data_IF_506507493592
#
_entry.id   IF_506507493592
#
_cell.length_a   1.000
_cell.length_b   1.000
_cell.length_c   1.000
_cell.angle_alpha   90.00
_cell.angle_beta   90.00
_cell.angle_gamma   90.00
#
_symmetry.space_group_name_H-M   'P 1'
#
loop_
_entity.id
_entity.type
_entity.pdbx_description
1 polymer ?
#
# COMPACT_ATOMS: atom_id res chain seq x y z
N UNK A 1 4.93 -12.35 88.33
CA UNK A 1 4.10 -11.58 88.73
C UNK A 1 3.71 -9.54 88.23
N UNK A 2 2.64 -10.16 86.92
CA UNK A 2 1.22 -9.05 87.47
C UNK A 2 1.54 -7.49 87.86
N UNK A 3 0.65 -6.73 86.95
CA UNK A 3 -0.13 -6.89 86.07
C UNK A 3 -0.53 -5.62 85.40
N UNK A 4 -1.26 -5.28 84.84
CA UNK A 4 -1.65 -4.30 83.75
C UNK A 4 -1.61 -3.11 84.26
N UNK A 5 -1.67 -1.48 83.61
CA UNK A 5 -2.57 -0.96 82.91
C UNK A 5 -2.63 -0.67 81.81
N UNK A 6 -4.17 -0.65 81.07
CA UNK A 6 -4.07 -0.62 79.99
C UNK A 6 -3.96 1.27 79.53
N UNK A 7 -4.12 1.91 78.63
CA UNK A 7 -4.50 3.27 78.33
C UNK A 7 -4.75 2.94 76.87
N UNK A 8 -6.36 2.85 76.58
CA UNK A 8 -6.70 3.21 74.49
C UNK A 8 -6.49 4.25 74.57
N UNK A 9 -5.60 4.43 73.44
CA UNK A 9 -5.92 5.86 72.30
C UNK A 9 -7.09 5.70 71.36
N UNK A 10 -7.92 6.10 70.58
CA UNK A 10 -8.72 6.44 69.86
C UNK A 10 -8.40 6.13 68.51
N UNK A 11 -9.26 5.32 68.07
CA UNK A 11 -8.55 4.48 66.65
C UNK A 11 -9.33 6.33 65.71
N UNK A 12 -8.38 7.10 64.98
CA UNK A 12 -8.64 8.03 63.89
C UNK A 12 -10.04 7.20 63.20
N UNK A 13 -10.77 8.02 62.40
CA UNK A 13 -11.40 7.53 61.32
C UNK A 13 -10.52 7.80 60.09
N UNK A 14 -10.56 6.93 59.39
CA UNK A 14 -10.17 6.03 57.93
C UNK A 14 -10.66 7.42 57.09
N UNK A 15 -9.69 8.02 56.33
CA UNK A 15 -10.09 8.91 55.19
C UNK A 15 -10.42 8.23 54.12
N UNK A 16 -11.40 7.54 53.58
CA UNK A 16 -11.49 7.00 52.50
C UNK A 16 -11.48 8.28 51.59
N UNK A 17 -10.17 7.47 50.94
CA UNK A 17 -9.79 8.11 49.44
C UNK A 17 -10.67 7.98 48.26
N UNK A 18 -11.77 9.17 47.98
CA UNK A 18 -13.21 8.47 47.17
C UNK A 18 -12.22 7.86 46.05
N UNK A 19 -12.89 6.70 45.89
CA UNK A 19 -12.51 5.48 44.48
C UNK A 19 -12.73 6.05 43.41
N UNK A 20 -11.31 6.28 42.65
CA UNK A 20 -11.06 6.75 41.24
C UNK A 20 -12.47 6.11 40.60
N UNK A 21 -13.35 6.37 40.54
CA UNK A 21 -14.18 6.16 39.56
C UNK A 21 -13.39 6.20 38.56
N UNK A 22 -13.29 5.00 37.81
CA UNK A 22 -12.54 4.83 36.24
C UNK A 22 -13.68 5.46 35.77
N UNK A 23 -13.29 6.38 34.74
CA UNK A 23 -14.24 7.21 33.41
C UNK A 23 -13.82 5.95 32.64
N UNK A 24 -14.65 4.86 32.04
CA UNK A 24 -14.72 4.28 31.60
C UNK A 24 -14.93 5.74 29.62
N UNK A 25 -13.58 5.48 29.03
CA UNK A 25 -13.41 5.80 27.88
C UNK A 25 -14.75 5.37 26.99
N UNK A 26 -16.08 6.09 27.08
CA UNK A 26 -16.96 5.91 26.11
C UNK A 26 -16.61 5.97 24.19
N UNK A 27 -15.67 5.36 23.92
CA UNK A 27 -15.10 5.32 22.79
C UNK A 27 -16.28 3.95 22.09
N UNK A 28 -17.52 4.51 22.05
CA UNK A 28 -18.33 3.74 20.79
C UNK A 28 -18.93 4.72 19.91
N UNK A 29 -18.59 4.88 19.23
CA UNK A 29 -19.29 5.86 18.17
C UNK A 29 -17.98 6.48 16.75
N UNK A 30 -17.04 6.48 16.75
CA UNK A 30 -16.10 6.22 15.81
C UNK A 30 -14.69 5.44 15.91
N UNK A 31 -14.25 4.87 14.91
CA UNK A 31 -13.01 4.00 14.27
C UNK A 31 -12.24 5.06 14.46
N UNK A 32 -11.06 5.21 14.34
CA UNK A 32 -9.98 5.54 13.93
C UNK A 32 -9.79 5.79 12.31
N UNK A 33 -10.00 4.90 11.81
CA UNK A 33 -10.20 4.49 10.30
C UNK A 33 -11.20 5.38 9.47
N UNK A 34 -12.21 6.06 10.45
CA UNK A 34 -13.47 6.77 9.78
C UNK A 34 -13.08 8.31 9.67
N UNK A 35 -11.86 8.66 9.74
CA UNK A 35 -11.61 9.97 9.46
C UNK A 35 -11.02 10.22 8.72
N UNK A 36 -10.05 9.63 7.64
CA UNK A 36 -9.62 9.70 6.93
C UNK A 36 -9.99 9.62 5.49
N UNK A 37 -9.81 9.62 4.04
CA UNK A 37 -10.58 9.37 2.73
C UNK A 37 -9.59 8.19 2.14
N UNK A 38 -9.80 6.87 1.79
CA UNK A 38 -9.23 5.95 0.92
C UNK A 38 -7.53 6.57 0.45
N UNK A 39 -7.47 7.46 -0.16
CA UNK A 39 -6.31 8.19 -0.53
C UNK A 39 -5.48 9.02 0.13
N UNK A 40 -6.01 9.30 1.48
CA UNK A 40 -5.69 10.00 2.53
C UNK A 40 -4.67 8.78 3.28
N UNK A 41 -5.17 7.47 3.30
CA UNK A 41 -4.14 6.30 3.97
C UNK A 41 -2.74 6.21 3.26
N UNK A 42 -2.44 6.90 2.16
CA UNK A 42 -1.30 6.60 1.37
C UNK A 42 -0.41 8.18 1.42
N UNK A 43 -1.02 8.83 1.85
CA UNK A 43 -0.71 10.12 2.16
C UNK A 43 1.17 10.12 2.56
N UNK A 44 2.03 10.39 1.74
CA UNK A 44 3.34 10.77 1.84
C UNK A 44 4.14 8.95 1.86
N UNK A 45 3.33 7.96 1.75
CA UNK A 45 3.76 6.42 1.22
C UNK A 45 4.16 6.54 -0.59
N UNK A 46 4.55 5.78 -0.80
CA UNK A 46 5.53 4.88 -2.33
C UNK A 46 4.34 3.70 -2.37
N UNK A 47 4.46 3.76 -3.48
CA UNK A 47 3.11 2.45 -3.97
C UNK A 47 3.79 1.84 -5.23
N UNK A 48 4.48 0.57 -5.61
CA UNK A 48 4.60 0.55 -6.73
C UNK A 48 4.30 -0.17 -7.59
N UNK A 49 4.26 -0.25 -8.99
CA UNK A 49 3.34 -1.05 -9.81
C UNK A 49 3.47 -2.48 -10.19
N UNK A 50 2.90 -3.18 -10.42
CA UNK A 50 3.48 -5.00 -10.55
C UNK A 50 4.01 -4.57 -11.59
N UNK A 51 4.42 -4.10 -12.60
CA UNK A 51 4.85 -4.19 -13.85
C UNK A 51 6.30 -4.39 -13.84
N UNK A 52 6.92 -4.52 -14.95
CA UNK A 52 8.48 -5.06 -14.95
C UNK A 52 9.64 -4.04 -14.70
N UNK A 53 8.98 -2.60 -14.46
CA UNK A 53 10.18 -1.34 -14.39
C UNK A 53 9.72 -1.25 -12.82
N UNK A 54 8.74 -1.87 -12.17
CA UNK A 54 8.36 -1.25 -10.45
C UNK A 54 7.91 0.10 -10.63
N UNK A 55 7.12 0.27 -11.48
CA UNK A 55 7.28 2.09 -11.66
C UNK A 55 6.26 2.65 -10.59
N UNK A 56 7.39 3.50 -9.54
CA UNK A 56 7.00 4.00 -8.25
C UNK A 56 5.60 5.37 -8.35
N UNK A 57 4.61 5.20 -7.81
CA UNK A 57 3.51 5.85 -7.60
C UNK A 57 3.65 6.57 -6.47
N UNK A 58 4.79 7.61 -6.69
CA UNK A 58 4.86 8.16 -5.19
C UNK A 58 4.28 9.40 -5.03
N UNK A 59 3.61 10.46 -5.87
CA UNK A 59 3.10 11.61 -6.23
C UNK A 59 1.49 11.31 -5.31
N UNK A 60 1.39 12.10 -4.82
CA UNK A 60 -0.45 12.32 -3.69
C UNK A 60 -1.23 12.71 -5.21
N UNK A 61 -1.08 13.13 -6.39
CA UNK A 61 -1.48 13.70 -7.25
C UNK A 61 -1.95 11.96 -8.31
N UNK A 62 -0.92 11.45 -8.58
CA UNK A 62 -1.34 9.95 -8.64
C UNK A 62 -1.64 9.41 -8.12
N UNK A 63 -1.89 9.35 -6.82
CA UNK A 63 -2.24 8.04 -5.47
C UNK A 63 -4.39 8.78 -5.73
N UNK A 64 -4.15 9.39 -5.89
CA UNK A 64 -5.46 10.61 -5.36
C UNK A 64 -5.99 10.37 -7.09
N UNK A 65 -5.42 10.32 -8.24
CA UNK A 65 -6.17 9.89 -9.29
C UNK A 65 -6.64 8.13 -9.53
N UNK A 66 -5.99 7.28 -9.33
CA UNK A 66 -5.70 5.79 -8.93
C UNK A 66 -6.99 5.22 -7.82
N UNK A 67 -7.08 6.26 -7.13
CA UNK A 67 -7.90 5.78 -6.03
C UNK A 67 -9.35 7.12 -5.85
N UNK A 68 -9.54 7.27 -6.39
CA UNK A 68 -10.88 8.78 -7.09
C UNK A 68 -11.90 7.49 -7.26
N UNK A 69 -12.92 7.52 -6.70
CA UNK A 69 -14.19 6.58 -6.75
C UNK A 69 -14.24 5.66 -7.31
N UNK A 70 -13.62 4.76 -6.44
CA UNK A 70 -13.24 3.30 -6.97
C UNK A 70 -13.02 2.76 -5.50
N UNK A 71 -13.57 1.21 -5.30
CA UNK A 71 -13.09 0.46 -4.39
C UNK A 71 -12.24 -0.18 -4.27
N UNK A 72 -10.91 0.19 -2.80
CA UNK A 72 -9.80 -0.72 -2.84
C UNK A 72 -9.99 -1.59 -1.92
N UNK A 73 -9.09 -3.04 -2.77
CA UNK A 73 -8.67 -3.97 -2.17
C UNK A 73 -7.70 -4.44 -1.36
N UNK A 74 -7.51 -3.90 0.07
CA UNK A 74 -5.95 -4.01 0.73
C UNK A 74 -6.18 -5.72 0.73
N UNK A 75 -5.11 -6.45 0.00
CA UNK A 75 -4.69 -8.00 -0.09
C UNK A 75 -3.48 -8.02 0.63
N UNK A 76 -3.80 -8.90 2.19
CA UNK A 76 -2.47 -9.21 3.26
C UNK A 76 -2.48 -10.84 2.32
N UNK A 77 -0.77 -10.84 2.17
CA UNK A 77 -0.60 -12.15 1.96
C UNK A 77 0.97 -13.03 2.06
N UNK A 78 1.35 -14.06 1.53
CA UNK A 78 2.71 -14.38 1.45
C UNK A 78 2.76 -15.49 0.86
N UNK A 79 3.90 -15.83 -0.18
CA UNK A 79 4.01 -16.87 -0.77
C UNK A 79 4.17 -18.27 0.18
N UNK A 80 4.80 -18.12 1.21
CA UNK A 80 5.41 -19.68 1.76
C UNK A 80 3.72 -19.79 2.27
N UNK A 81 2.74 -19.06 2.89
CA UNK A 81 1.77 -19.56 3.23
C UNK A 81 0.48 -20.28 1.73
N UNK A 82 0.44 -22.33 1.99
CA UNK A 82 0.14 -22.72 0.72
C UNK A 82 -1.82 -22.12 0.97
N UNK A 83 -2.37 -21.59 1.85
CA UNK A 83 -3.83 -21.03 1.44
C UNK A 83 -3.90 -19.54 1.44
N UNK A 84 -2.35 -18.86 0.95
CA UNK A 84 -2.43 -17.62 0.29
C UNK A 84 -2.07 -17.85 -1.15
N UNK A 85 -1.92 -19.03 -1.64
CA UNK A 85 -1.38 -19.57 -3.05
C UNK A 85 -2.57 -19.98 -3.45
N UNK A 86 -3.37 -20.68 -2.58
CA UNK A 86 -4.33 -21.05 -3.54
C UNK A 86 -5.62 -20.20 -3.42
N UNK A 87 -5.47 -19.17 -2.46
CA UNK A 87 -6.50 -17.82 -3.15
C UNK A 87 -5.95 -17.06 -4.06
N UNK A 88 -4.81 -16.26 -4.22
CA UNK A 88 -4.15 -15.70 -5.10
C UNK A 88 -4.63 -16.36 -6.53
N UNK A 89 -4.39 -17.32 -6.39
CA UNK A 89 -5.30 -17.57 -8.46
C UNK A 89 -6.53 -16.85 -8.33
N UNK A 90 -7.65 -17.28 -7.51
CA UNK A 90 -9.00 -16.62 -7.15
C UNK A 90 -8.74 -15.02 -7.18
N UNK A 91 -8.23 -14.70 -6.57
CA UNK A 91 -7.76 -13.46 -6.65
C UNK A 91 -7.68 -12.70 -8.11
N UNK A 92 -6.50 -13.08 -8.96
CA UNK A 92 -6.14 -13.43 -9.72
C UNK A 92 -7.35 -13.24 -11.11
N UNK A 93 -8.25 -14.25 -10.50
CA UNK A 93 -9.16 -14.31 -12.15
C UNK A 93 -10.33 -13.50 -11.41
N UNK A 94 -11.05 -13.32 -10.14
CA UNK A 94 -11.65 -12.17 -9.73
C UNK A 94 -11.06 -10.99 -10.35
N UNK A 95 -9.72 -10.55 -10.34
CA UNK A 95 -9.75 -9.11 -10.51
C UNK A 95 -9.49 -8.73 -11.90
N UNK A 96 -8.96 -9.60 -12.84
CA UNK A 96 -9.01 -10.17 -14.14
C UNK A 96 -10.73 -9.77 -14.66
N UNK A 97 -11.33 -10.40 -14.18
CA UNK A 97 -12.94 -10.54 -14.88
C UNK A 97 -13.78 -9.62 -14.30
N UNK A 98 -12.87 -8.49 -13.37
CA UNK A 98 -13.21 -7.22 -13.24
C UNK A 98 -12.78 -5.85 -14.09
N UNK A 99 -11.61 -6.18 -14.90
CA UNK A 99 -11.14 -5.20 -15.46
C UNK A 99 -10.06 -5.84 -16.56
N UNK A 100 -10.30 -6.52 -17.58
CA UNK A 100 -9.81 -7.20 -18.58
C UNK A 100 -11.18 -6.98 -19.45
N UNK A 101 -10.80 -6.33 -20.67
CA UNK A 101 -11.31 -5.93 -22.10
C UNK A 101 -12.21 -7.70 -22.62
N UNK A 102 -11.31 -8.57 -22.10
CA UNK A 102 -12.28 -10.00 -22.43
C UNK A 102 -13.80 -10.00 -21.90
N UNK A 103 -13.72 -9.64 -20.55
CA UNK A 103 -15.25 -10.07 -19.40
C UNK A 103 -15.59 -8.70 -19.55
N UNK A 104 -14.98 -7.44 -19.71
CA UNK A 104 -15.83 -6.44 -19.32
C UNK A 104 -15.56 -5.23 -20.55
N UNK A 105 -16.74 -4.58 -20.88
CA UNK A 105 -16.32 -3.44 -21.73
C UNK A 105 -15.76 -2.50 -21.49
N UNK A 106 -15.71 -1.92 -20.35
CA UNK A 106 -15.07 -1.09 -18.88
C UNK A 106 -14.40 -1.50 -18.14
N UNK A 107 -13.53 -1.27 -17.92
CA UNK A 107 -12.54 -1.87 -16.24
C UNK A 107 -13.31 -1.00 -14.98
N UNK A 108 -13.75 -2.34 -14.13
CA UNK A 108 -14.50 -1.69 -12.94
C UNK A 108 -13.69 -0.78 -12.14
N UNK A 109 -14.45 -0.06 -11.64
CA UNK A 109 -13.88 0.83 -10.17
C UNK A 109 -13.01 0.16 -9.30
N UNK A 110 -12.27 -0.36 -9.50
CA UNK A 110 -12.12 -1.54 -8.35
C UNK A 110 -9.95 -1.08 -8.43
N UNK A 111 -9.45 -0.94 -7.15
CA UNK A 111 -7.97 -0.78 -6.80
C UNK A 111 -7.60 -1.92 -6.06
N UNK A 112 -6.40 -2.61 -6.42
CA UNK A 112 -5.61 -3.81 -5.34
C UNK A 112 -4.48 -3.07 -5.34
N UNK A 113 -4.16 -3.04 -3.88
CA UNK A 113 -3.00 -2.91 -3.06
C UNK A 113 -2.80 -4.21 -2.21
N UNK A 114 -1.37 -5.04 -3.11
CA UNK A 114 -0.77 -6.04 -2.19
C UNK A 114 0.10 -5.49 -1.28
N UNK A 115 0.07 -6.10 0.42
CA UNK A 115 0.77 -5.60 1.38
C UNK A 115 1.41 -7.24 1.66
N UNK A 116 2.53 -7.51 1.58
CA UNK A 116 3.28 -8.57 1.67
C UNK A 116 3.92 -8.84 3.45
N UNK A 117 3.39 -10.30 3.60
CA UNK A 117 3.92 -10.69 4.73
C UNK A 117 4.72 -11.80 4.67
N UNK A 118 5.96 -11.86 3.14
CA UNK A 118 6.66 -12.37 3.32
C UNK A 118 8.04 -12.19 3.89
N UNK A 119 9.14 -12.86 3.82
CA UNK A 119 10.24 -12.91 4.80
C UNK A 119 11.18 -12.19 4.16
N UNK A 120 11.58 -12.43 3.01
CA UNK A 120 12.72 -11.69 1.99
C UNK A 120 11.77 -11.23 0.88
N UNK A 121 12.25 -9.97 -0.31
CA UNK A 121 12.04 -9.33 -1.19
C UNK A 121 11.74 -10.26 -2.63
N UNK A 122 12.72 -11.47 -2.60
CA UNK A 122 12.40 -12.06 -3.56
C UNK A 122 11.18 -13.22 -3.64
N UNK A 123 10.48 -13.51 -2.50
CA UNK A 123 9.39 -14.06 -1.85
C UNK A 123 8.32 -12.86 -2.37
N UNK A 124 8.12 -12.53 -1.97
CA UNK A 124 7.15 -11.06 -2.51
C UNK A 124 7.40 -10.80 -4.46
N UNK A 125 8.40 -10.75 -4.92
CA UNK A 125 8.86 -11.07 -6.32
C UNK A 125 8.16 -12.28 -6.89
N UNK A 126 8.58 -13.26 -6.72
CA UNK A 126 8.43 -14.53 -6.34
C UNK A 126 6.60 -14.55 -6.65
N UNK A 127 6.23 -14.63 -5.98
CA UNK A 127 4.78 -14.40 -5.71
C UNK A 127 3.78 -13.39 -6.64
N UNK A 128 4.38 -11.83 -6.92
CA UNK A 128 3.86 -10.84 -7.88
C UNK A 128 4.21 -11.05 -9.26
N UNK A 129 4.76 -12.22 -9.63
CA UNK A 129 5.36 -12.67 -11.17
C UNK A 129 4.24 -12.80 -11.78
N UNK A 130 3.35 -14.11 -11.25
CA UNK A 130 2.51 -13.90 -11.78
C UNK A 130 0.75 -13.62 -11.74
N UNK A 131 0.88 -12.32 -11.06
CA UNK A 131 -0.02 -11.34 -10.78
C UNK A 131 -0.15 -10.35 -11.72
N UNK A 132 -1.53 -9.64 -12.16
CA UNK A 132 -1.70 -8.78 -13.13
C UNK A 132 -1.10 -7.49 -13.12
N UNK A 133 -0.56 -6.95 -14.07
CA UNK A 133 0.04 -5.32 -14.10
C UNK A 133 -0.27 -4.39 -13.30
N UNK A 134 -1.60 -4.63 -13.24
CA UNK A 134 -2.66 -3.54 -12.61
C UNK A 134 -2.68 -3.59 -11.06
N UNK A 135 -1.77 -4.79 -10.57
CA UNK A 135 -2.11 -4.39 -9.17
C UNK A 135 -0.81 -3.53 -8.95
N UNK A 136 -0.98 -2.47 -7.22
CA UNK A 136 -0.47 -1.83 -6.81
C UNK A 136 0.22 -2.57 -6.11
N UNK A 137 1.54 -2.31 -4.90
CA UNK A 137 2.61 -3.09 -4.06
C UNK A 137 3.23 -2.00 -2.87
N UNK A 138 3.10 -2.71 -1.86
CA UNK A 138 3.53 -1.34 -0.65
C UNK A 138 4.94 -2.01 -0.81
N UNK A 139 5.75 -0.98 -1.06
CA UNK A 139 7.83 -1.41 -1.13
C UNK A 139 7.91 -2.33 0.12
N UNK A 140 8.51 -3.34 -0.40
CA UNK A 140 9.28 -4.38 0.36
C UNK A 140 10.07 -3.41 1.74
N UNK A 141 10.82 -2.99 1.62
CA UNK A 141 11.23 -2.13 2.53
C UNK A 141 10.27 -1.19 3.50
N UNK A 142 9.27 -0.72 3.61
CA UNK A 142 8.50 -0.16 4.08
C UNK A 142 7.69 -1.08 5.04
N UNK A 143 8.15 -1.99 5.97
CA UNK A 143 8.00 -2.69 7.01
C UNK A 143 7.34 -1.51 8.28
N UNK A 144 7.46 -0.49 8.23
CA UNK A 144 6.52 0.48 8.90
C UNK A 144 5.22 0.63 8.37
N UNK A 145 4.81 0.95 7.11
CA UNK A 145 3.70 1.33 6.70
C UNK A 145 2.79 0.16 6.40
N UNK A 146 3.67 -1.50 6.79
CA UNK A 146 3.04 -2.78 6.11
C UNK A 146 2.25 -3.17 7.63
N UNK A 147 3.10 -2.50 8.63
CA UNK A 147 2.33 -2.69 10.40
C UNK A 147 1.37 -1.68 10.35
N UNK A 148 1.71 -0.82 10.09
CA UNK A 148 0.59 0.56 10.44
C UNK A 148 -0.59 -0.33 9.70
N UNK A 149 -0.62 -0.59 8.85
CA UNK A 149 -1.82 -1.26 7.81
C UNK A 149 -2.69 -2.71 8.90
N UNK A 150 -1.57 -3.43 9.16
CA UNK A 150 -2.26 -4.93 9.72
C UNK A 150 -2.70 -4.06 11.04
N UNK A 151 -2.23 -3.51 11.34
CA UNK A 151 -3.19 -3.03 12.91
C UNK A 151 -4.33 -1.95 13.17
N UNK A 152 -3.99 -1.04 11.70
CA UNK A 152 -5.33 -0.35 11.37
C UNK A 152 -6.05 -1.24 11.13
N UNK A 153 -6.51 -2.32 10.41
CA UNK A 153 -7.12 -3.19 9.95
C UNK A 153 -7.85 -4.11 10.76
N UNK A 154 -6.56 -4.68 11.98
CA UNK A 154 -6.89 -5.77 12.67
C UNK A 154 -6.40 -7.52 11.86
N UNK A 155 -5.61 -6.97 11.28
CA UNK A 155 -5.39 -8.35 10.66
C UNK A 155 -4.48 -9.43 11.06
N UNK A 156 -5.17 -11.00 11.83
CA UNK A 156 -5.14 -11.26 12.40
C UNK A 156 -4.50 -12.58 11.89
N UNK A 157 -4.68 -13.00 10.70
CA UNK A 157 -4.45 -13.81 9.78
C UNK A 157 -4.57 -13.67 8.28
N UNK A 158 -3.54 -14.64 7.50
CA UNK A 158 -3.41 -14.12 6.40
C UNK A 158 -3.82 -16.16 5.21
N UNK A 159 -4.94 -15.40 4.17
CA UNK A 159 -4.93 -14.35 2.89
C UNK A 159 -6.35 -13.29 4.03
N UNK A 160 -6.07 -12.27 4.08
CA UNK A 160 -7.50 -11.40 4.36
C UNK A 160 -7.27 -10.30 2.97
N UNK A 161 -8.00 -9.96 3.12
CA UNK A 161 -8.87 -8.63 2.09
C UNK A 161 -9.79 -7.98 2.70
N UNK A 162 -8.91 -6.75 3.00
CA UNK A 162 -9.98 -5.57 3.66
C UNK A 162 -10.22 -4.98 2.57
N UNK A 163 -11.74 -4.63 2.81
CA UNK A 163 -12.24 -3.79 1.24
C UNK A 163 -13.12 -2.24 1.69
N UNK A 164 -12.45 -1.35 0.85
CA UNK A 164 -12.45 -0.01 1.63
C UNK A 164 -13.19 0.36 0.69
N UNK A 165 -14.34 1.52 0.71
CA UNK A 165 -15.18 2.85 0.07
C UNK A 165 -13.67 4.12 -0.12
N UNK A 166 -14.07 4.60 -1.12
CA UNK A 166 -13.77 5.68 -1.81
C UNK A 166 -13.24 7.00 -0.23
N UNK A 167 -14.37 6.57 0.95
CA UNK A 167 -14.35 7.30 1.76
C UNK A 167 -13.31 6.93 2.82
N UNK A 168 -12.23 5.98 2.80
CA UNK A 168 -11.76 5.58 3.65
C UNK A 168 -12.59 4.16 4.47
N UNK A 169 -13.99 3.93 4.81
CA UNK A 169 -14.62 3.51 5.64
C UNK A 169 -14.09 1.48 5.21
N UNK A 170 -14.58 1.22 5.94
CA UNK A 170 -14.57 -0.07 5.53
C UNK A 170 -16.18 -0.74 5.17
N UNK A 171 -15.68 -1.70 4.12
CA UNK A 171 -17.03 -2.38 3.55
C UNK A 171 -17.39 -3.74 4.56
N UNK A 172 -15.57 -4.41 4.40
CA UNK A 172 -15.59 -5.84 4.61
C UNK A 172 -13.97 -6.14 4.62
N UNK A 173 -14.16 -6.27 6.12
CA UNK A 173 -13.00 -6.79 7.07
C UNK A 173 -11.67 -7.85 6.86
N UNK A 174 -12.60 -9.10 6.63
CA UNK A 174 -11.81 -10.01 5.30
C UNK A 174 -13.16 -10.56 4.22
N UNK A 175 -13.02 -10.03 2.77
CA UNK A 175 -13.93 -10.41 2.27
C UNK A 175 -12.89 -12.01 1.40
N UNK A 176 -12.39 -12.71 1.77
CA UNK A 176 -11.74 -13.87 1.21
C UNK A 176 -13.01 -14.87 0.65
N UNK A 177 -13.71 -14.84 1.39
CA UNK A 177 -14.73 -15.88 1.52
C UNK A 177 -16.08 -15.13 0.51
N UNK A 178 -16.00 -13.86 0.46
CA UNK A 178 -16.99 -13.42 -0.25
C UNK A 178 -16.47 -13.64 -1.73
N UNK A 179 -14.99 -13.48 -1.73
CA UNK A 179 -14.38 -13.29 -3.77
C UNK A 179 -14.83 -15.02 -3.80
N UNK A 180 -14.33 -16.04 -2.85
CA UNK A 180 -14.06 -17.45 -3.51
C UNK A 180 -15.59 -17.61 -3.64
N UNK A 181 -16.75 -17.12 -2.58
CA UNK A 181 -18.63 -17.99 -3.18
C UNK A 181 -18.99 -16.78 -4.06
N UNK A 182 -19.00 -15.91 -4.26
CA UNK A 182 -19.71 -14.97 -5.22
C UNK A 182 -19.05 -14.56 -6.21
N UNK A 183 -17.88 -14.85 -6.13
CA UNK A 183 -17.13 -14.33 -7.13
C UNK A 183 -17.11 -12.73 -8.00
N UNK A 184 -17.25 -12.26 -9.11
CA UNK A 184 -17.75 -10.48 -9.53
C UNK A 184 -18.95 -10.04 -9.11
N UNK A 185 -20.12 -10.99 -8.56
CA UNK A 185 -21.43 -10.30 -7.87
C UNK A 185 -20.90 -9.67 -6.49
N UNK A 186 -19.46 -10.10 -5.84
CA UNK A 186 -19.75 -9.40 -4.35
C UNK A 186 -19.10 -8.12 -5.03
N UNK A 187 -18.69 -7.70 -6.06
CA UNK A 187 -17.65 -6.22 -6.13
C UNK A 187 -18.94 -5.74 -6.74
N UNK A 188 -19.77 -5.99 -7.02
CA UNK A 188 -21.31 -4.71 -7.27
C UNK A 188 -21.79 -4.71 -5.68
N UNK A 189 -22.33 -5.88 -5.28
CA UNK A 189 -22.72 -5.17 -4.01
C UNK A 189 -21.46 -4.09 -2.72
N UNK A 190 -20.57 -4.28 -3.36
CA UNK A 190 -19.82 -3.36 -2.46
C UNK A 190 -19.54 -1.90 -3.33
N UNK A 191 -19.87 -2.41 -4.81
CA UNK A 191 -19.85 -0.91 -5.32
C UNK A 191 -21.15 -0.10 -5.48
N UNK A 192 -22.37 -0.77 -4.86
CA UNK A 192 -23.91 0.06 -4.21
C UNK A 192 -23.28 0.47 -3.02
N UNK A 193 -22.38 -0.14 -2.10
CA UNK A 193 -22.54 -0.12 -0.87
C UNK A 193 -21.37 1.12 -0.62
N UNK A 194 -20.82 1.53 -1.91
CA UNK A 194 -19.71 2.63 -1.76
C UNK A 194 -20.10 3.27 -2.63
N UNK A 195 -21.38 4.03 -2.86
CA UNK A 195 -21.88 5.20 -3.59
C UNK A 195 -20.81 4.87 -4.97
N UNK A 196 -20.30 4.40 -5.66
CA UNK A 196 -19.32 4.77 -6.72
C UNK A 196 -20.67 5.11 -7.95
N UNK A 197 -20.13 6.22 -7.93
CA UNK A 197 -20.55 6.91 -9.23
C UNK A 197 -20.38 6.20 -10.73
N UNK A 198 -20.92 5.45 -11.51
CA UNK A 198 -20.86 5.22 -12.81
C UNK A 198 -20.30 6.32 -13.57
N UNK A 199 -18.99 5.88 -14.71
CA UNK A 199 -18.48 6.80 -14.93
C UNK A 199 -19.06 6.08 -16.81
N UNK A 200 -19.45 5.74 -17.46
CA UNK A 200 -19.92 4.99 -18.21
C UNK A 200 -20.47 6.49 -19.55
N UNK A 201 -20.25 7.63 -19.01
CA UNK A 201 -20.53 8.68 -19.93
C UNK A 201 -19.20 9.58 -20.08
N UNK A 202 -17.98 8.75 -19.62
CA UNK A 202 -16.59 9.68 -19.74
C UNK A 202 -16.43 7.93 -20.21
N UNK A 203 -14.67 8.16 -21.60
CA UNK A 203 -14.06 7.39 -21.93
C UNK A 203 -13.42 6.46 -20.70
N UNK A 204 -12.86 5.53 -21.15
CA UNK A 204 -12.33 4.53 -20.29
C UNK A 204 -11.08 5.28 -19.94
N UNK A 205 -10.68 4.84 -18.61
CA UNK A 205 -9.70 5.68 -17.51
C UNK A 205 -8.46 4.67 -17.70
N UNK A 206 -7.74 4.65 -18.89
CA UNK A 206 -6.82 4.05 -19.38
C UNK A 206 -5.49 4.07 -18.91
N UNK A 207 -5.37 4.03 -17.40
CA UNK A 207 -4.26 4.12 -16.52
C UNK A 207 -3.03 3.26 -16.92
N UNK A 208 -3.17 2.23 -17.61
CA UNK A 208 -2.11 1.13 -18.33
C UNK A 208 -1.35 1.72 -19.30
N UNK A 209 -1.46 2.97 -19.80
CA UNK A 209 -0.87 3.09 -21.01
C UNK A 209 0.08 4.75 -20.75
N UNK A 210 0.83 4.66 -19.83
CA UNK A 210 1.43 5.23 -20.02
C UNK A 210 2.78 5.27 -20.89
N UNK A 211 2.32 4.80 -22.30
CA UNK A 211 2.96 4.89 -23.45
C UNK A 211 3.12 6.29 -24.32
N UNK A 212 3.70 7.29 -23.26
CA UNK A 212 3.67 8.67 -24.18
C UNK A 212 4.88 9.62 -23.42
N UNK A 213 5.37 8.90 -23.25
CA UNK A 213 7.01 9.44 -22.99
C UNK A 213 6.71 10.26 -24.23
N UNK A 214 6.58 11.86 -24.40
CA UNK A 214 6.79 12.57 -25.38
C UNK A 214 7.73 12.33 -26.55
N UNK A 215 7.40 12.34 -27.70
CA UNK A 215 8.72 12.84 -28.59
C UNK A 215 9.51 13.82 -28.67
N UNK A 216 9.35 14.96 -27.41
CA UNK A 216 9.80 16.01 -27.21
C UNK A 216 9.83 16.00 -25.74
N UNK A 217 9.94 15.00 -25.08
CA UNK A 217 10.68 14.92 -24.04
C UNK A 217 12.20 15.38 -23.95
N UNK A 218 12.74 14.21 -24.91
CA UNK A 218 14.40 14.15 -25.39
C UNK A 218 14.44 16.08 -25.20
N UNK A 219 13.88 16.94 -26.31
CA UNK A 219 14.28 17.91 -26.60
C UNK A 219 14.07 19.26 -24.73
N UNK A 220 12.97 18.45 -23.73
CA UNK A 220 13.19 19.34 -22.49
C UNK A 220 14.17 19.74 -21.65
N UNK A 221 15.18 19.82 -22.40
CA UNK A 221 16.83 19.65 -21.54
C UNK A 221 18.09 19.79 -22.14
N UNK A 222 18.27 21.60 -22.52
CA UNK A 222 19.58 21.53 -23.03
C UNK A 222 20.33 22.53 -21.66
N UNK A 223 20.16 21.47 -20.40
CA UNK A 223 21.69 22.28 -19.15
C UNK A 223 23.11 22.30 -20.49
N UNK A 224 23.18 24.10 -20.54
CA UNK A 224 24.33 24.35 -20.76
C UNK A 224 25.84 23.53 -19.52
N UNK A 225 26.28 23.05 -20.45
CA UNK A 225 27.92 22.74 -19.92
C UNK A 225 29.00 23.59 -19.96
N UNK A 226 28.73 24.76 -18.66
CA UNK A 226 30.15 25.53 -18.34
C UNK A 226 31.15 24.65 -18.92
N UNK A 227 32.17 25.03 -19.70
CA UNK A 227 33.39 24.46 -20.23
C UNK A 227 34.45 24.53 -18.69
N UNK A 228 34.79 23.63 -17.75
CA UNK A 228 35.98 24.00 -16.85
C UNK A 228 37.06 23.97 -17.45
N UNK A 229 37.16 24.72 -17.99
CA UNK A 229 39.01 25.55 -18.49
C UNK A 229 39.97 25.11 -17.52
N UNK A 230 41.14 23.81 -17.66
CA UNK A 230 41.76 23.30 -16.94
C UNK A 230 43.21 23.91 -17.66
N UNK A 231 43.89 24.84 -16.36
CA UNK A 231 44.78 25.32 -16.55
C UNK A 231 46.60 24.35 -17.10
N UNK A 232 47.38 25.07 -18.11
CA UNK A 232 48.26 24.80 -18.39
C UNK A 232 49.60 24.47 -17.21
N UNK A 233 50.89 23.83 -17.96
CA UNK A 233 52.14 23.52 -17.63
C UNK A 233 52.13 22.31 -16.76
N UNK A 234 53.02 21.67 -17.01
CA UNK A 234 54.45 21.40 -18.04
C UNK A 234 55.08 20.29 -17.41
N UNK A 235 56.07 19.58 -18.81
CA UNK A 235 57.25 20.10 -19.71
C UNK A 235 57.81 19.38 -20.08
N UNK A 236 58.74 19.22 -21.34
CA UNK A 236 59.93 18.50 -21.88
C UNK A 236 59.00 17.50 -22.62
N UNK A 237 59.70 17.52 -23.56
CA UNK A 237 61.32 17.03 -24.71
C UNK A 237 61.78 15.39 -23.91
N UNK A 238 62.02 14.76 -25.29
CA UNK A 238 62.10 15.16 -26.53
C UNK A 238 62.10 13.25 -26.88
N UNK A 239 62.54 13.31 -28.59
CA UNK A 239 62.94 12.27 -29.39
C UNK A 239 62.00 10.54 -29.61
N UNK A 240 62.26 10.05 -30.61
CA UNK A 240 63.03 9.09 -31.24
C UNK A 240 62.68 7.55 -30.65
N UNK A 241 62.28 6.32 -30.89
CA UNK A 241 62.25 6.20 -32.61
C UNK A 241 61.48 4.74 -33.14
N UNK A 242 61.35 4.29 -34.08
CA UNK A 242 61.73 3.12 -34.97
C UNK A 242 60.68 1.67 -34.78
N UNK A 243 60.30 1.01 -35.93
CA UNK A 243 60.13 -0.50 -36.40
C UNK A 243 59.55 -1.19 -36.18
N UNK A 244 58.46 -1.79 -36.58
CA UNK A 244 58.10 -2.75 -36.73
C UNK A 244 57.51 -4.13 -35.68
N UNK A 245 56.70 -4.57 -36.41
CA UNK A 245 56.26 -6.09 -35.93
C UNK A 245 54.72 -6.30 -36.57
N UNK A 246 54.75 -6.81 -37.59
CA UNK A 246 53.99 -8.13 -38.47
C UNK A 246 53.84 -9.02 -37.83
N UNK A 247 52.96 -10.00 -36.78
CA UNK A 247 52.26 -10.99 -37.38
C UNK A 247 51.29 -11.81 -36.35
#
# INVERSE_FOLDING_TARGET
>A
MARHRNWALPKEPHRDLPLQQKSSPIWQGLNFVDLWTMAELFTGRILLQNNSSQDEVDTELELSQRMENRVLLLFFGALESQRCQDFAKVMKEFFVRLTDEFYVNRASQVVLVYVSEDETEEQQDDFLRDMPKKWLVVPFEDETFKRELEGMFVVEDIPTVVVLKPSGQVISWNAVDEIKHLGPPAFKNWQEVADIIDRDFLPPDDFSDKVNRSLTDCLRRPKYKLEKKKKKNDGREEEEDDEKGFF
#
